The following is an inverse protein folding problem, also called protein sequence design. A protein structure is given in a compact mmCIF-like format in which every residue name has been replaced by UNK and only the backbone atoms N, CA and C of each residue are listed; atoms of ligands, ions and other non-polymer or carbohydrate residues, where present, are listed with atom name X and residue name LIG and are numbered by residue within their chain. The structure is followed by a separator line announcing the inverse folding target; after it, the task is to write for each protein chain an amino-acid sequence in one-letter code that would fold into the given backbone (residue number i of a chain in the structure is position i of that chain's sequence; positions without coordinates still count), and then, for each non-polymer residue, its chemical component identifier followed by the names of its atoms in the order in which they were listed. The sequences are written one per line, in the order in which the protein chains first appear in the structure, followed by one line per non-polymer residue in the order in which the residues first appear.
data_IF_944148686219
#
_entry.id   IF_944148686219
#
_cell.length_a   1.000
_cell.length_b   1.000
_cell.length_c   1.000
_cell.angle_alpha   90.00
_cell.angle_beta   90.00
_cell.angle_gamma   90.00
#
_symmetry.space_group_name_H-M   'P 1'
#
loop_
_entity.id
_entity.type
_entity.pdbx_description
1 polymer ?
#
# COMPACT_ATOMS: atom_id res chain seq x y z
N UNK A 1 25.70 -2.51 28.22
CA UNK A 1 25.20 -3.16 28.62
C UNK A 1 23.63 -3.15 28.49
N UNK A 2 23.58 -3.75 27.17
CA UNK A 2 22.01 -3.23 26.62
C UNK A 2 21.39 -5.14 27.16
N UNK A 3 20.02 -4.72 27.60
CA UNK A 3 19.22 -6.08 27.76
C UNK A 3 18.47 -6.06 26.80
N UNK A 4 18.17 -7.55 26.66
CA UNK A 4 17.69 -7.95 25.79
C UNK A 4 16.12 -8.32 26.09
N UNK A 5 15.41 -7.52 25.62
CA UNK A 5 14.17 -7.29 25.82
C UNK A 5 12.99 -9.06 25.07
N UNK A 6 13.04 -9.61 25.68
CA UNK A 6 12.05 -11.06 25.21
C UNK A 6 11.01 -10.59 25.61
N UNK A 7 9.59 -10.27 24.30
CA UNK A 7 8.68 -10.03 24.53
C UNK A 7 8.19 -11.43 24.86
N UNK A 8 7.08 -11.69 26.00
CA UNK A 8 6.18 -12.14 25.98
C UNK A 8 4.78 -12.15 25.87
N UNK A 9 4.58 -12.84 24.69
CA UNK A 9 2.93 -12.72 23.77
C UNK A 9 1.88 -13.73 24.86
N UNK A 10 0.87 -12.89 25.26
CA UNK A 10 -0.04 -13.36 25.97
C UNK A 10 -0.64 -14.22 25.27
N UNK A 11 -1.20 -15.21 26.04
CA UNK A 11 -1.31 -16.82 25.17
C UNK A 11 -3.21 -16.59 24.18
N UNK A 12 -3.46 -15.15 24.55
CA UNK A 12 -5.36 -15.29 23.93
C UNK A 12 -5.35 -15.08 22.31
N UNK A 13 -4.23 -14.38 22.73
CA UNK A 13 -4.06 -13.75 20.57
C UNK A 13 -3.47 -14.89 19.69
N UNK A 14 -2.76 -15.82 20.91
CA UNK A 14 -2.71 -17.02 19.63
C UNK A 14 -3.37 -17.83 18.39
N UNK A 15 -4.43 -18.39 19.41
CA UNK A 15 -5.66 -18.85 18.62
C UNK A 15 -5.86 -18.61 17.48
N UNK A 16 -6.77 -17.42 17.63
CA UNK A 16 -7.02 -16.11 16.71
C UNK A 16 -6.34 -16.01 15.47
N UNK A 17 -5.11 -15.76 15.64
CA UNK A 17 -4.01 -15.64 14.49
C UNK A 17 -3.72 -16.97 14.13
N UNK A 18 -3.60 -18.38 14.64
CA UNK A 18 -3.13 -19.08 13.59
C UNK A 18 -4.71 -19.96 12.96
N UNK A 19 -5.61 -19.90 13.51
CA UNK A 19 -7.04 -19.67 12.30
C UNK A 19 -6.72 -18.59 10.80
N UNK A 20 -6.43 -17.40 11.52
CA UNK A 20 -6.09 -16.76 10.47
C UNK A 20 -5.23 -16.68 9.07
N UNK A 21 -4.20 -17.20 9.68
CA UNK A 21 -3.00 -18.25 9.17
C UNK A 21 -3.29 -19.08 8.10
N UNK A 22 -4.29 -20.11 8.17
CA UNK A 22 -4.55 -21.13 7.50
C UNK A 22 -5.50 -20.62 6.81
N UNK A 23 -6.49 -19.64 6.82
CA UNK A 23 -7.41 -18.66 5.65
C UNK A 23 -6.48 -18.51 4.83
N UNK A 24 -5.50 -17.88 5.07
CA UNK A 24 -4.67 -16.98 4.18
C UNK A 24 -3.90 -17.75 3.37
N UNK A 25 -3.59 -18.78 4.16
CA UNK A 25 -2.50 -20.13 3.15
C UNK A 25 -3.00 -20.59 1.92
N UNK A 26 -4.81 -20.63 2.54
CA UNK A 26 -5.65 -21.17 1.45
C UNK A 26 -6.12 -19.97 0.52
N UNK A 27 -5.78 -19.02 0.16
CA UNK A 27 -5.57 -17.87 -0.46
C UNK A 27 -4.59 -17.79 -1.93
N UNK A 28 -3.84 -18.44 -1.81
CA UNK A 28 -2.81 -18.61 -2.46
C UNK A 28 -1.59 -19.76 -2.23
N UNK A 29 -1.50 -20.55 -3.75
CA UNK A 29 -1.25 -19.75 -5.21
C UNK A 29 -2.20 -19.36 -5.70
N UNK A 30 -2.69 -18.58 -6.61
CA UNK A 30 -3.75 -18.15 -7.42
C UNK A 30 -3.62 -18.03 -8.97
N UNK A 31 -3.80 -18.68 -9.60
CA UNK A 31 -3.61 -18.56 -11.51
C UNK A 31 -4.53 -17.98 -11.78
N UNK A 32 -4.14 -16.83 -13.09
CA UNK A 32 -4.96 -15.63 -13.26
C UNK A 32 -4.12 -15.75 -14.74
N UNK A 33 -5.10 -15.42 -15.83
CA UNK A 33 -4.93 -14.82 -17.61
C UNK A 33 -4.76 -13.10 -17.31
N UNK A 34 -4.23 -12.57 -17.85
CA UNK A 34 -3.97 -10.94 -18.07
C UNK A 34 -3.66 -10.96 -19.65
N UNK A 35 -3.98 -10.51 -20.50
CA UNK A 35 -3.42 -9.85 -21.98
C UNK A 35 -2.82 -11.33 -22.57
N UNK A 36 -3.64 -12.40 -22.68
CA UNK A 36 -3.25 -13.85 -22.91
C UNK A 36 -1.84 -14.05 -22.50
N UNK A 37 -1.36 -13.48 -21.51
CA UNK A 37 -0.09 -14.16 -20.43
C UNK A 37 -0.88 -14.93 -19.18
N UNK A 38 -0.22 -16.28 -19.07
CA UNK A 38 -1.04 -16.98 -17.28
C UNK A 38 0.04 -16.21 -16.61
N UNK A 39 -0.57 -16.59 -15.71
CA UNK A 39 0.74 -15.63 -14.08
C UNK A 39 -0.04 -16.20 -13.18
N UNK A 40 0.93 -16.86 -12.17
CA UNK A 40 0.69 -17.16 -11.02
C UNK A 40 1.11 -15.71 -10.04
N UNK A 41 -0.33 -15.42 -8.95
CA UNK A 41 -0.01 -14.16 -7.54
C UNK A 41 0.71 -15.72 -6.22
N UNK A 42 1.39 -15.60 -5.82
CA UNK A 42 1.98 -16.32 -4.37
C UNK A 42 2.59 -15.46 -3.39
N UNK A 43 2.95 -15.82 -2.12
CA UNK A 43 3.77 -15.44 -0.95
C UNK A 43 5.24 -16.05 -1.42
N UNK A 44 5.99 -14.72 -1.04
CA UNK A 44 7.19 -14.91 -1.61
C UNK A 44 7.97 -15.28 -0.45
N UNK A 45 9.12 -16.11 -0.24
CA UNK A 45 9.78 -17.01 0.68
C UNK A 45 11.86 -16.36 0.88
N UNK A 46 12.30 -16.20 1.64
CA UNK A 46 13.61 -15.56 1.69
C UNK A 46 14.17 -15.83 0.44
N UNK A 47 14.34 -17.22 0.05
CA UNK A 47 14.93 -17.46 -1.39
C UNK A 47 14.62 -16.60 -2.50
N UNK A 48 13.41 -16.16 -2.25
CA UNK A 48 13.46 -15.09 -3.40
C UNK A 48 13.79 -13.64 -3.48
N UNK A 49 14.85 -13.01 -2.36
CA UNK A 49 15.18 -12.43 -1.84
C UNK A 49 15.65 -11.43 -3.56
N UNK A 50 16.45 -12.10 -3.96
CA UNK A 50 17.42 -11.96 -5.16
C UNK A 50 16.55 -11.04 -5.89
N UNK A 51 15.62 -11.93 -6.31
CA UNK A 51 14.84 -11.56 -7.73
C UNK A 51 14.18 -10.23 -7.37
N UNK A 52 13.52 -10.28 -5.61
CA UNK A 52 12.84 -9.25 -5.42
C UNK A 52 13.62 -7.86 -5.82
N UNK A 53 14.99 -7.87 -5.32
CA UNK A 53 15.93 -7.03 -5.04
C UNK A 53 16.22 -6.72 -6.53
N UNK A 54 16.49 -7.48 -7.39
CA UNK A 54 16.67 -7.59 -8.58
C UNK A 54 15.40 -6.57 -9.37
N UNK A 55 13.88 -7.43 -9.18
CA UNK A 55 13.02 -6.37 -10.18
C UNK A 55 12.92 -4.93 -9.35
N UNK A 56 13.23 -4.58 -7.97
CA UNK A 56 13.12 -3.31 -7.60
C UNK A 56 14.17 -2.53 -8.38
N UNK A 57 15.58 -2.76 -8.74
CA UNK A 57 16.75 -2.49 -9.13
C UNK A 57 16.11 -1.87 -10.31
N UNK A 58 15.17 -2.83 -10.73
CA UNK A 58 14.88 -2.89 -12.68
C UNK A 58 14.02 -1.42 -12.10
N UNK A 59 13.22 -1.43 -11.44
CA UNK A 59 11.82 -0.73 -11.37
C UNK A 59 12.44 0.76 -11.26
N UNK A 60 13.30 0.91 -10.34
CA UNK A 60 14.16 2.11 -10.02
C UNK A 60 14.54 2.66 -11.03
N UNK A 61 15.52 1.49 -12.20
CA UNK A 61 16.64 2.64 -12.97
C UNK A 61 15.68 2.62 -14.35
N UNK A 62 14.26 2.82 -14.26
CA UNK A 62 13.34 3.04 -15.41
C UNK A 62 12.64 4.15 -14.95
N UNK A 63 12.71 4.47 -13.40
CA UNK A 63 11.70 6.19 -13.11
C UNK A 63 12.10 7.34 -13.49
N UNK A 64 11.46 8.04 -14.01
CA UNK A 64 11.76 9.77 -14.46
C UNK A 64 12.67 10.17 -13.61
N UNK A 65 12.10 10.13 -12.00
CA UNK A 65 12.55 10.86 -11.24
C UNK A 65 12.57 9.76 -9.70
N UNK A 66 14.04 10.15 -8.82
CA UNK A 66 14.00 9.23 -7.90
C UNK A 66 12.90 9.40 -6.59
N UNK A 67 12.58 10.04 -6.32
CA UNK A 67 11.35 10.59 -5.95
C UNK A 67 10.04 10.04 -5.72
N UNK A 68 9.91 9.05 -6.80
CA UNK A 68 8.65 8.73 -7.32
C UNK A 68 8.68 6.90 -6.64
N UNK A 69 9.56 6.31 -6.53
CA UNK A 69 9.63 5.29 -5.31
C UNK A 69 11.07 5.22 -5.07
N UNK A 70 10.71 4.92 -3.36
CA UNK A 70 11.37 4.91 -2.27
C UNK A 70 11.78 3.54 -2.23
N UNK A 71 13.05 3.11 -2.57
CA UNK A 71 13.94 1.92 -2.52
C UNK A 71 14.12 1.61 -1.43
N UNK A 72 13.96 -0.09 -1.09
CA UNK A 72 14.59 0.01 0.38
C UNK A 72 16.13 -0.99 -0.23
N UNK A 73 16.59 -1.04 1.31
CA UNK A 73 17.99 -1.67 1.16
C UNK A 73 18.07 -3.25 1.47
N UNK A 74 19.28 -4.34 1.19
CA UNK A 74 19.25 -5.54 1.14
C UNK A 74 18.39 -6.36 2.58
N UNK A 75 18.81 -5.36 3.69
CA UNK A 75 19.16 -5.61 4.75
C UNK A 75 17.46 -5.37 5.16
N UNK A 76 16.88 -4.29 4.69
CA UNK A 76 15.37 -4.10 5.12
C UNK A 76 14.48 -5.39 4.08
N UNK A 77 14.84 -5.35 3.03
CA UNK A 77 14.09 -6.49 1.80
C UNK A 77 14.30 -7.96 2.90
N UNK A 78 15.51 -8.29 3.52
CA UNK A 78 16.17 -10.01 4.51
C UNK A 78 14.92 -9.54 5.37
N UNK A 79 14.84 -9.00 6.11
CA UNK A 79 14.24 -8.20 7.39
C UNK A 79 12.71 -8.74 7.34
N UNK A 80 11.79 -8.30 5.67
CA UNK A 80 10.45 -8.10 6.10
C UNK A 80 10.28 -9.40 5.44
N UNK A 81 10.83 -10.40 5.49
CA UNK A 81 10.57 -12.08 4.68
C UNK A 81 10.67 -12.65 6.56
N UNK A 82 11.21 -11.99 7.68
CA UNK A 82 10.94 -12.34 8.61
C UNK A 82 9.53 -12.70 9.21
N UNK A 83 8.34 -12.08 8.55
CA UNK A 83 7.21 -11.88 9.06
C UNK A 83 6.29 -13.04 7.81
N UNK A 84 5.84 -13.83 8.41
CA UNK A 84 5.05 -14.31 7.26
C UNK A 84 4.20 -13.69 6.70
N UNK A 85 3.57 -13.83 4.81
CA UNK A 85 2.79 -13.43 4.15
C UNK A 85 2.57 -12.00 3.95
N UNK A 86 4.22 -11.06 4.42
CA UNK A 86 4.26 -10.12 4.20
C UNK A 86 4.63 -9.79 2.73
N UNK A 87 5.03 -10.42 1.91
CA UNK A 87 5.48 -9.98 0.53
C UNK A 87 4.55 -10.84 -0.71
N UNK A 88 3.89 -10.65 -1.25
CA UNK A 88 3.09 -11.10 -2.61
C UNK A 88 4.16 -11.13 -3.69
N UNK A 89 4.40 -11.84 -4.42
CA UNK A 89 4.55 -11.95 -6.14
C UNK A 89 3.73 -12.40 -6.94
N UNK A 90 3.69 -11.67 -8.27
CA UNK A 90 3.49 -12.04 -9.25
C UNK A 90 4.27 -12.57 -10.31
N UNK A 91 4.33 -13.78 -10.85
CA UNK A 91 5.31 -14.67 -11.81
C UNK A 91 4.30 -15.20 -12.86
N UNK A 92 5.32 -14.36 -13.68
CA UNK A 92 5.34 -15.00 -15.31
C UNK A 92 6.15 -16.10 -15.90
N UNK A 93 5.46 -17.28 -15.43
CA UNK A 93 6.74 -18.73 -15.88
C UNK A 93 7.45 -18.90 -14.50
N UNK A 94 8.77 -18.66 -14.46
CA UNK A 94 9.31 -18.31 -13.55
C UNK A 94 9.87 -17.12 -13.00
N UNK A 95 9.82 -16.47 -14.04
CA UNK A 95 9.92 -14.81 -13.63
C UNK A 95 9.04 -14.20 -13.13
N UNK A 96 9.84 -13.27 -11.59
CA UNK A 96 9.20 -12.54 -10.83
C UNK A 96 9.03 -10.82 -11.74
N UNK A 97 7.65 -10.99 -11.77
CA UNK A 97 7.37 -9.81 -13.01
C UNK A 97 6.55 -8.09 -11.86
N UNK A 98 6.25 -8.85 -10.71
CA UNK A 98 5.43 -7.88 -9.98
C UNK A 98 5.71 -8.08 -8.45
N UNK A 99 5.51 -7.57 -7.11
CA UNK A 99 6.01 -7.68 -5.84
C UNK A 99 4.60 -6.19 -5.37
N UNK A 100 4.65 -6.69 -3.89
CA UNK A 100 3.81 -6.03 -3.13
C UNK A 100 4.59 -6.79 -1.38
N UNK A 101 4.74 -5.52 -0.96
CA UNK A 101 5.50 -5.15 0.53
C UNK A 101 3.94 -4.94 1.67
N UNK A 102 3.77 -5.76 2.62
CA UNK A 102 3.14 -5.44 3.92
C UNK A 102 3.91 -4.97 4.61
N UNK A 103 4.10 -4.25 5.92
CA UNK A 103 4.64 -3.97 7.36
C UNK A 103 3.69 -3.96 8.44
N UNK A 104 3.79 -4.06 9.62
CA UNK A 104 3.26 -3.85 10.63
C UNK A 104 4.00 -3.14 11.68
N UNK A 105 3.90 -1.58 11.52
CA UNK A 105 4.38 -1.00 12.06
C UNK A 105 3.99 -1.05 13.55
N UNK A 106 3.26 -1.35 14.38
CA UNK A 106 2.75 -1.76 15.46
C UNK A 106 2.56 0.32 15.72
N UNK A 107 2.85 0.66 17.19
CA UNK A 107 3.31 1.77 17.73
C UNK A 107 4.57 2.79 17.55
N UNK A 108 4.98 2.22 16.78
CA UNK A 108 6.48 2.67 16.26
C UNK A 108 6.34 4.29 15.59
N UNK A 109 7.34 4.89 16.23
CA UNK A 109 6.74 7.02 15.65
C UNK A 109 7.19 6.50 13.93
N UNK A 110 6.94 5.49 13.22
CA UNK A 110 7.18 5.61 11.47
C UNK A 110 5.64 4.76 11.22
N UNK A 111 4.80 4.89 11.86
CA UNK A 111 3.60 4.19 11.60
C UNK A 111 2.57 5.58 11.25
N UNK A 112 2.62 5.39 10.09
CA UNK A 112 1.91 6.27 8.80
C UNK A 112 0.40 6.69 9.48
N UNK A 113 -0.45 6.27 10.63
CA UNK A 113 -1.33 6.19 11.76
C UNK A 113 -1.12 7.52 12.30
N UNK A 114 -0.33 8.18 12.85
CA UNK A 114 0.59 9.08 13.52
C UNK A 114 0.54 10.13 12.96
N UNK A 115 0.77 10.09 11.67
CA UNK A 115 0.40 10.92 10.52
C UNK A 115 -0.51 11.81 10.68
N UNK A 116 -1.84 10.77 10.53
CA UNK A 116 -3.21 11.13 10.47
C UNK A 116 -4.37 10.75 11.82
N UNK A 117 -3.68 11.22 13.07
CA UNK A 117 -3.70 11.41 14.40
C UNK A 117 -4.92 10.19 14.89
N UNK A 118 -4.66 9.29 14.11
CA UNK A 118 -5.56 7.82 15.12
C UNK A 118 -4.76 7.78 15.83
N UNK A 119 -6.34 7.18 17.08
CA UNK A 119 -5.91 6.99 18.24
C UNK A 119 -5.00 5.53 18.13
N UNK A 120 -4.35 5.30 19.61
CA UNK A 120 -2.85 4.26 19.80
C UNK A 120 -3.20 3.12 19.54
N UNK A 121 -5.20 2.60 19.69
CA UNK A 121 -5.67 1.40 19.46
C UNK A 121 -5.99 1.28 17.83
N UNK A 122 -6.16 2.03 17.18
CA UNK A 122 -6.14 2.10 15.79
C UNK A 122 -4.81 1.76 15.49
N UNK A 123 -3.79 2.34 16.02
CA UNK A 123 -2.29 2.32 15.74
C UNK A 123 -1.63 0.50 15.74
N UNK A 124 -2.43 -0.19 16.82
CA UNK A 124 -1.79 -1.02 16.56
C UNK A 124 -2.55 -2.49 15.43
N UNK A 125 -3.48 -1.88 15.38
CA UNK A 125 -4.29 -2.80 14.18
C UNK A 125 -4.10 -2.16 12.78
N UNK A 126 -2.75 -1.25 12.68
CA UNK A 126 -3.15 -0.90 11.21
C UNK A 126 -1.87 -1.29 10.69
N UNK A 127 -2.23 -1.63 9.58
CA UNK A 127 -0.60 -2.15 8.53
C UNK A 127 -0.54 -1.16 7.46
N UNK A 128 0.67 -1.49 7.28
CA UNK A 128 1.49 -0.36 5.64
C UNK A 128 1.45 -1.64 4.63
N UNK A 129 0.60 -0.72 3.52
CA UNK A 129 1.20 -0.87 2.49
C UNK A 129 2.65 -0.62 1.71
N UNK A 130 3.41 -1.39 1.79
CA UNK A 130 4.94 0.00 1.97
C UNK A 130 5.63 -0.44 0.57
N UNK A 131 5.33 -1.29 -0.26
CA UNK A 131 5.76 -0.79 -1.91
C UNK A 131 4.89 -1.90 -2.07
N UNK A 132 4.86 -1.56 -4.26
CA UNK A 132 4.37 -2.32 -5.15
C UNK A 132 5.10 -1.40 -6.13
N UNK A 133 5.97 -2.97 -6.39
CA UNK A 133 6.53 -2.70 -7.93
C UNK A 133 6.48 -3.33 -9.09
N UNK A 134 6.35 -2.99 -10.15
CA UNK A 134 5.68 -3.95 -11.25
C UNK A 134 6.67 -3.92 -12.45
N UNK A 135 7.50 -4.72 -13.08
CA UNK A 135 8.40 -4.97 -13.93
C UNK A 135 7.56 -3.85 -15.09
N UNK A 136 8.68 -3.28 -16.22
CA UNK A 136 8.38 -1.95 -17.09
C UNK A 136 7.34 -2.84 -18.49
N UNK A 137 7.44 -3.94 -18.76
CA UNK A 137 6.97 -4.90 -19.50
C UNK A 137 5.97 -5.52 -19.27
N UNK A 138 5.16 -5.18 -17.83
CA UNK A 138 4.10 -5.75 -17.55
C UNK A 138 3.36 -4.52 -16.84
N UNK A 139 3.63 -3.09 -17.09
CA UNK A 139 2.83 -2.34 -16.49
C UNK A 139 1.65 -2.54 -17.76
N UNK A 140 0.31 -1.41 -17.30
CA UNK A 140 -0.74 -1.82 -17.67
C UNK A 140 -1.40 -2.66 -17.33
N UNK A 141 -1.15 -4.23 -17.74
CA UNK A 141 -1.57 -5.32 -16.56
C UNK A 141 -2.65 -5.30 -15.75
N UNK A 142 -2.88 -4.40 -14.82
CA UNK A 142 -3.43 -4.08 -13.55
C UNK A 142 -2.47 -4.71 -12.17
N UNK A 143 -1.51 -4.96 -12.27
CA UNK A 143 -0.83 -6.26 -11.35
C UNK A 143 -1.04 -4.96 -9.83
N UNK A 144 -0.92 -3.99 -10.08
CA UNK A 144 -0.82 -3.41 -9.12
C UNK A 144 -1.94 -3.41 -8.03
N UNK A 145 -3.07 -3.25 -8.58
CA UNK A 145 -4.43 -3.18 -8.27
C UNK A 145 -4.74 -4.81 -7.63
N UNK A 146 -4.32 -5.56 -8.50
CA UNK A 146 -4.38 -7.05 -7.96
C UNK A 146 -3.53 -7.18 -6.85
N UNK A 147 -2.32 -6.73 -6.85
CA UNK A 147 -1.97 -6.82 -5.64
C UNK A 147 -2.02 -6.25 -3.96
N UNK A 148 -2.60 -4.81 -4.40
CA UNK A 148 -3.15 -4.33 -2.99
C UNK A 148 -4.51 -4.63 -3.04
N UNK A 149 -5.46 -5.28 -3.71
CA UNK A 149 -6.68 -6.02 -3.15
C UNK A 149 -6.46 -7.31 -2.80
N UNK A 150 -5.20 -8.35 -3.01
CA UNK A 150 -4.73 -9.28 -1.98
C UNK A 150 -4.60 -9.67 -0.94
N UNK A 151 -3.43 -8.04 -0.63
CA UNK A 151 -2.78 -7.82 0.70
C UNK A 151 -4.10 -7.13 1.14
N UNK A 152 -5.02 -6.61 0.90
CA UNK A 152 -6.65 -6.55 1.91
C UNK A 152 -7.22 -7.47 2.07
N UNK A 153 -7.24 -8.26 1.05
CA UNK A 153 -7.96 -9.95 1.86
C UNK A 153 -7.07 -10.67 2.77
N UNK A 154 -5.73 -10.90 2.87
CA UNK A 154 -4.94 -10.87 3.60
C UNK A 154 -4.96 -10.41 5.01
N UNK A 155 -5.22 -8.82 4.92
CA UNK A 155 -5.46 -7.91 6.56
C UNK A 155 -6.82 -8.09 6.76
N UNK A 156 -7.68 -8.34 6.35
CA UNK A 156 -9.24 -8.33 6.61
C UNK A 156 -8.97 -9.92 7.25
N UNK A 157 -8.37 -10.66 6.52
CA UNK A 157 -8.57 -12.59 7.20
C UNK A 157 -7.71 -12.35 8.27
N UNK A 158 -6.63 -11.45 8.81
CA UNK A 158 -5.83 -10.99 9.95
C UNK A 158 -6.50 -10.47 11.30
N UNK A 159 -7.87 -9.40 10.55
CA UNK A 159 -8.29 -8.63 12.01
C UNK A 159 -7.57 -7.35 12.24
N UNK A 160 -7.04 -6.97 10.68
CA UNK A 160 -6.63 -5.58 10.54
C UNK A 160 -7.61 -4.68 9.93
N UNK A 161 -7.82 -3.81 10.54
CA UNK A 161 -8.56 -2.73 10.71
C UNK A 161 -8.40 -1.82 9.56
N UNK A 162 -6.85 -1.42 9.41
CA UNK A 162 -6.71 -0.15 8.90
C UNK A 162 -5.51 -0.55 8.25
N UNK A 163 -5.49 0.41 6.86
CA UNK A 163 -4.16 0.28 5.63
C UNK A 163 -3.88 1.52 5.81
N UNK A 164 -2.32 2.01 5.79
CA UNK A 164 -2.25 3.33 5.30
C UNK A 164 -0.56 2.55 3.89
N UNK A 165 -0.68 3.43 3.22
CA UNK A 165 0.59 3.91 2.48
C UNK A 165 1.04 5.09 1.95
N UNK A 166 2.10 5.23 1.70
CA UNK A 166 2.62 6.48 0.60
C UNK A 166 2.80 6.69 -0.83
N UNK A 167 2.31 8.07 -1.28
CA UNK A 167 2.02 7.88 -2.93
C UNK A 167 2.95 9.41 -3.00
N UNK A 168 4.12 9.26 -4.13
CA UNK A 168 4.57 10.85 -4.78
C UNK A 168 3.43 11.51 -5.53
N UNK A 169 2.87 12.83 -5.01
CA UNK A 169 2.16 13.35 -6.20
C UNK A 169 2.73 13.50 -7.34
N UNK A 170 4.08 13.28 -7.99
CA UNK A 170 4.73 12.81 -9.26
C UNK A 170 4.26 11.26 -9.87
N UNK A 171 3.20 10.74 -8.86
CA UNK A 171 3.16 9.76 -9.15
C UNK A 171 1.50 9.07 -9.47
N UNK A 172 0.83 9.70 -10.65
CA UNK A 172 -0.50 10.02 -10.37
C UNK A 172 -1.01 8.29 -11.04
N UNK A 173 -0.69 7.76 -11.39
CA UNK A 173 -0.66 6.11 -11.95
C UNK A 173 -1.15 5.43 -11.10
N UNK A 174 0.11 5.29 -9.84
CA UNK A 174 -0.33 4.86 -8.45
C UNK A 174 -1.06 5.58 -7.76
N UNK A 175 -1.41 6.39 -7.65
CA UNK A 175 -2.26 7.22 -7.07
C UNK A 175 -3.66 6.83 -7.45
N UNK A 176 -4.18 6.92 -8.86
CA UNK A 176 -5.32 6.67 -9.66
C UNK A 176 -4.86 4.93 -9.14
N UNK A 177 -4.41 4.16 -9.34
CA UNK A 177 -4.48 2.61 -8.71
C UNK A 177 -4.98 2.52 -7.38
N UNK A 178 -4.54 3.20 -6.40
CA UNK A 178 -4.46 2.64 -4.86
C UNK A 178 -5.90 3.57 -4.60
N UNK A 179 -6.86 4.74 -5.59
CA UNK A 179 -7.72 5.39 -5.07
C UNK A 179 -8.70 4.32 -5.89
N UNK A 180 -8.66 3.77 -6.59
CA UNK A 180 -9.73 2.54 -7.14
C UNK A 180 -9.82 1.41 -6.12
N UNK A 181 -8.90 1.15 -5.43
CA UNK A 181 -8.84 0.24 -4.14
C UNK A 181 -9.54 0.37 -3.32
N UNK A 182 -10.21 1.85 -3.13
CA UNK A 182 -10.86 2.45 -2.34
C UNK A 182 -10.43 3.11 -0.77
N UNK A 183 -8.62 3.38 -1.10
CA UNK A 183 -7.92 4.50 -0.66
C UNK A 183 -8.59 5.70 -0.78
N UNK A 184 -8.13 6.94 0.50
CA UNK A 184 -8.54 7.93 0.12
C UNK A 184 -6.96 8.74 0.84
N UNK A 185 -6.68 10.06 -0.04
CA UNK A 185 -5.53 10.81 0.80
C UNK A 185 -5.97 11.54 1.94
N UNK A 186 -5.57 11.17 2.84
CA UNK A 186 -5.80 12.07 4.03
C UNK A 186 -4.62 13.16 4.65
N UNK A 187 -3.55 12.86 4.47
CA UNK A 187 -2.41 14.00 4.47
C UNK A 187 -1.51 13.88 3.27
N UNK A 188 -1.58 15.18 3.03
CA UNK A 188 0.27 15.47 2.18
C UNK A 188 0.90 15.75 2.97
N UNK A 189 2.49 15.73 3.32
CA UNK A 189 3.09 15.82 4.05
C UNK A 189 4.78 15.62 3.84
N UNK A 190 5.69 16.33 4.05
CA UNK A 190 7.36 15.97 3.64
C UNK A 190 7.41 14.49 4.46
N UNK A 191 8.08 13.62 3.74
CA UNK A 191 8.37 11.91 4.39
C UNK A 191 9.49 11.71 3.76
N UNK A 192 10.98 11.51 3.82
CA UNK A 192 11.86 10.48 3.60
C UNK A 192 12.56 11.99 2.61
N UNK A 193 13.82 11.91 3.64
CA UNK A 193 14.46 13.58 3.36
C UNK A 193 13.95 14.99 2.28
N UNK A 194 12.87 14.75 3.21
CA UNK A 194 11.77 15.98 2.92
C UNK A 194 10.90 15.70 1.10
N UNK A 195 11.15 14.85 0.56
CA UNK A 195 10.12 14.52 -0.33
C UNK A 195 8.48 14.30 0.06
N UNK A 196 7.75 15.10 -1.07
CA UNK A 196 6.12 15.74 -0.35
C UNK A 196 5.72 13.96 -0.90
N UNK A 197 5.11 13.45 0.16
CA UNK A 197 3.85 12.21 0.29
C UNK A 197 2.62 12.34 0.36
N UNK A 198 1.91 12.04 -0.68
CA UNK A 198 -0.34 11.63 0.16
C UNK A 198 0.70 10.60 0.93
N UNK A 199 -0.31 10.63 1.96
CA UNK A 199 -0.61 9.78 2.94
C UNK A 199 -2.24 9.00 2.23
N UNK A 200 -2.18 8.14 2.11
CA UNK A 200 -3.28 7.27 1.71
C UNK A 200 -3.96 6.17 2.83
N UNK A 201 -4.91 6.08 3.27
CA UNK A 201 -5.94 5.55 4.15
C UNK A 201 -6.86 4.87 3.82
N UNK A 202 -6.91 3.53 4.36
CA UNK A 202 -8.19 2.38 4.15
C UNK A 202 -8.67 1.78 5.09
N UNK A 203 -9.63 1.95 5.59
CA UNK A 203 -10.29 1.10 6.35
C UNK A 203 -10.71 -0.63 5.66
N UNK A 204 -10.25 -1.53 6.47
CA UNK A 204 -10.67 -2.51 6.46
C UNK A 204 -11.67 -3.00 6.58
N UNK A 205 -13.21 -2.68 6.32
CA UNK A 205 -14.24 -3.00 6.78
C UNK A 205 -14.79 -4.39 6.45
N UNK A 206 -14.98 -5.11 7.59
CA UNK A 206 -15.74 -6.17 6.81
C UNK A 206 -17.44 -6.28 6.22
N UNK A 207 -16.91 -5.97 5.01
CA UNK A 207 -18.37 -6.16 4.10
C UNK A 207 -18.95 -5.47 3.50
N UNK A 208 -19.65 -4.62 4.69
CA UNK A 208 -20.74 -3.71 4.36
C UNK A 208 -20.70 -2.13 3.75
N UNK A 209 -19.55 -1.68 3.59
CA UNK A 209 -19.17 0.02 3.41
C UNK A 209 -18.79 -0.19 1.73
N UNK A 210 -19.26 -0.51 0.72
CA UNK A 210 -18.77 0.14 -0.60
C UNK A 210 -19.15 1.44 -0.36
N UNK A 211 -18.42 2.75 -1.10
CA UNK A 211 -18.69 4.07 -1.18
C UNK A 211 -19.87 4.22 -1.73
N UNK A 212 -21.05 4.80 -1.29
CA UNK A 212 -22.02 4.84 -1.71
C UNK A 212 -21.41 5.70 -2.96
N UNK A 213 -22.23 5.98 -3.80
CA UNK A 213 -21.39 7.30 -5.22
C UNK A 213 -22.15 8.51 -4.57
N UNK A 214 -21.53 9.23 -3.49
CA UNK A 214 -22.02 10.23 -3.48
C UNK A 214 -21.80 11.47 -4.59
N UNK A 215 -23.14 11.83 -4.89
CA UNK A 215 -23.37 12.89 -5.97
C UNK A 215 -23.33 14.01 -5.46
N UNK A 216 -21.85 14.18 -4.57
CA UNK A 216 -21.61 15.56 -3.45
C UNK A 216 -20.85 17.10 -4.39
N UNK A 217 -22.48 18.10 -4.59
CA UNK A 217 -22.31 19.16 -5.34
C UNK A 217 -21.31 19.92 -5.23
N UNK A 218 -20.13 19.43 -3.92
CA UNK A 218 -18.80 20.19 -3.53
C UNK A 218 -17.52 19.37 -4.55
N UNK A 219 -17.34 18.89 -5.26
CA UNK A 219 -16.30 18.26 -5.75
C UNK A 219 -15.31 19.14 -6.41
N UNK A 220 -13.81 19.27 -5.71
CA UNK A 220 -13.04 20.21 -5.98
C UNK A 220 -11.37 19.57 -6.78
N UNK A 221 -11.38 19.71 -7.87
CA UNK A 221 -10.26 19.75 -8.33
C UNK A 221 -9.30 20.25 -8.38
N UNK A 222 -8.11 19.96 -8.19
CA UNK A 222 -6.51 20.84 -8.04
C UNK A 222 -5.60 19.82 -8.80
N UNK A 223 -4.94 21.05 -9.19
CA UNK A 223 -3.78 19.83 -9.68
C UNK A 223 -2.46 19.51 -8.66
N UNK A 224 -2.58 18.05 -9.01
CA UNK A 224 -1.36 17.16 -8.21
C UNK A 224 -0.12 17.97 -7.72
N UNK A 225 0.31 19.16 -8.81
CA UNK A 225 1.77 19.92 -8.34
C UNK A 225 1.34 21.02 -7.12
N UNK A 226 0.01 21.54 -7.45
CA UNK A 226 -0.58 22.25 -6.42
C UNK A 226 -0.71 21.88 -4.88
N UNK A 227 0.65 21.65 -4.37
CA UNK A 227 1.02 21.28 -2.62
C UNK A 227 0.23 21.88 -1.94
N UNK A 228 0.05 23.57 -1.87
CA UNK A 228 -0.02 24.20 -0.96
C UNK A 228 -1.85 24.42 -0.96
N UNK A 229 -2.02 24.46 -2.35
CA UNK A 229 -3.68 24.18 -2.53
C UNK A 229 -4.50 22.71 -1.93
N UNK A 230 -3.97 22.02 -2.33
CA UNK A 230 -3.93 20.50 -2.22
C UNK A 230 -3.78 20.52 -0.35
N UNK A 231 -3.01 20.64 0.37
CA UNK A 231 -2.70 20.88 1.68
C UNK A 231 -3.99 21.80 2.59
N UNK A 232 -4.09 22.94 2.10
CA UNK A 232 -5.54 23.37 2.25
C UNK A 232 -6.57 22.67 2.64
N UNK A 233 -7.09 22.38 1.25
CA UNK A 233 -8.65 21.37 1.37
C UNK A 233 -8.41 20.20 2.49
N UNK A 234 -7.37 19.61 2.44
CA UNK A 234 -6.92 19.04 3.48
C UNK A 234 -7.30 18.93 5.00
N UNK A 235 -6.66 20.17 5.30
CA UNK A 235 -7.09 21.08 6.59
C UNK A 235 -8.66 21.20 6.88
N UNK A 236 -8.93 21.98 5.51
CA UNK A 236 -10.28 21.97 5.80
C UNK A 236 -11.50 20.40 5.97
N UNK A 237 -11.29 19.89 6.05
CA UNK A 237 -11.41 18.05 6.48
C UNK A 237 -11.91 17.68 4.97
N UNK A 238 -11.07 17.84 3.48
CA UNK A 238 -11.41 17.90 2.32
C UNK A 238 -10.72 15.96 2.63
N UNK A 239 -10.60 14.99 1.47
CA UNK A 239 -10.41 13.92 1.37
C UNK A 239 -10.40 13.31 -0.03
N UNK A 240 -9.05 13.05 -0.55
CA UNK A 240 -9.19 12.71 -2.18
C UNK A 240 -9.25 11.85 -2.58
N UNK A 241 -9.84 11.36 -3.33
CA UNK A 241 -10.52 9.99 -3.66
C UNK A 241 -10.39 9.94 -5.26
N UNK A 242 -10.37 10.94 -6.10
CA UNK A 242 -10.14 10.48 -7.39
C UNK A 242 -8.98 11.27 -8.71
N UNK A 243 -8.62 10.97 -9.20
CA UNK A 243 -7.50 11.48 -10.26
C UNK A 243 -8.35 11.24 -11.72
N UNK A 244 -8.08 12.59 -12.32
CA UNK A 244 -8.31 12.52 -13.72
C UNK A 244 -7.67 13.68 -14.81
N UNK A 245 -7.25 13.39 -15.40
CA UNK A 245 -6.34 14.15 -17.02
C UNK A 245 -7.21 15.03 -17.03
N UNK A 246 -6.28 16.61 -16.87
CA UNK A 246 -6.81 17.87 -17.07
C UNK A 246 -6.02 18.38 -18.19
N UNK A 247 -5.97 18.17 -19.80
CA UNK A 247 -5.19 19.06 -20.13
C UNK A 247 -3.59 17.65 -20.16
N UNK A 248 -2.39 18.25 -20.34
CA UNK A 248 -1.14 17.18 -19.79
C UNK A 248 -0.83 17.15 -18.72
N UNK A 249 -2.01 17.73 -17.43
CA UNK A 249 -1.79 17.49 -16.27
C UNK A 249 -2.48 16.58 -15.90
N UNK A 250 -2.15 16.36 -14.60
CA UNK A 250 -3.32 15.90 -13.08
C UNK A 250 -3.74 16.24 -12.38
N UNK A 251 -5.00 16.30 -12.30
CA UNK A 251 -5.97 16.84 -10.63
C UNK A 251 -6.21 15.39 -9.99
N UNK A 252 -5.86 16.05 -8.40
CA UNK A 252 -6.48 15.16 -8.13
C UNK A 252 -7.95 15.90 -7.49
N UNK A 253 -9.01 15.32 -7.39
CA UNK A 253 -10.40 15.82 -6.75
C UNK A 253 -10.82 15.33 -5.55
N UNK A 254 -11.18 16.35 -4.70
CA UNK A 254 -11.28 16.23 -3.05
C UNK A 254 -13.04 16.42 -3.03
N UNK A 255 -13.19 15.69 -1.81
CA UNK A 255 -14.78 15.78 -1.49
C UNK A 255 -14.62 16.13 0.35
N UNK A 256 -15.52 16.59 0.62
CA UNK A 256 -15.97 16.60 2.05
C UNK A 256 -15.74 15.27 2.84
N UNK A 257 -15.01 14.95 3.65
CA UNK A 257 -15.62 14.09 4.48
C UNK A 257 -16.65 14.19 5.73
N UNK A 258 -17.70 12.80 5.70
CA UNK A 258 -18.12 12.82 6.30
C UNK A 258 -18.29 12.75 8.08
#
# INVERSE_FOLDING_TARGET
MAENGVWKEKGHCRQEHLTGQKKIANLYPRSFVRRGKSMEMRFLVESSLSDLAALQSLVVSTLPEVEIFMPHDEEYLSRIFQTEHSVLGVLAGEKLVAYSIIRYPGTGKDNLGQDLNLAEEDLKNLAHLQAIAVHPHFRGYGLQRELAAAHLQVLESSGYEHICCTVSPKNPVSLNNLLSCGFRVRALIPKFAGWWRYILYKGVSRSSDRPKKAESEDEIGIACSNIDGQRELIRKGYEGYSVGKTGENFDLFYRKME
#
